data_IF_940344327227
#
_entry.id   IF_940344327227
#
_cell.length_a   1.000
_cell.length_b   1.000
_cell.length_c   1.000
_cell.angle_alpha   90.00
_cell.angle_beta   90.00
_cell.angle_gamma   90.00
#
_symmetry.space_group_name_H-M   'P 1'
#
loop_
_entity.id
_entity.type
_entity.pdbx_description
1 polymer ?
#
# COMPACT_ATOMS: atom_id res chain seq x y z
N UNK A 1 45.34 -40.05 -51.16
CA UNK A 1 43.72 -40.58 -50.87
C UNK A 1 43.33 -40.18 -49.39
N UNK A 2 42.56 -39.43 -49.19
CA UNK A 2 42.86 -38.68 -47.44
C UNK A 2 41.42 -38.88 -47.32
N UNK A 3 41.11 -39.82 -46.56
CA UNK A 3 39.82 -40.28 -45.29
C UNK A 3 39.29 -39.16 -44.16
N UNK A 4 38.35 -37.88 -44.83
CA UNK A 4 37.61 -37.18 -43.78
C UNK A 4 36.65 -37.88 -42.87
N UNK A 5 36.94 -38.00 -41.62
CA UNK A 5 36.19 -38.71 -40.56
C UNK A 5 35.25 -37.86 -40.31
N UNK A 6 33.78 -38.08 -40.78
CA UNK A 6 32.96 -36.45 -40.36
C UNK A 6 32.39 -37.14 -39.17
N UNK A 7 32.42 -36.26 -38.16
CA UNK A 7 31.90 -36.44 -36.46
C UNK A 7 30.52 -35.94 -36.90
N UNK A 8 29.61 -36.66 -36.78
CA UNK A 8 28.20 -36.46 -36.68
C UNK A 8 27.61 -35.96 -35.57
N UNK A 9 27.96 -34.73 -34.97
CA UNK A 9 27.49 -33.84 -33.93
C UNK A 9 25.98 -33.81 -33.85
N UNK A 10 25.29 -34.64 -33.28
CA UNK A 10 24.59 -34.50 -32.42
C UNK A 10 24.20 -34.23 -31.32
N UNK A 11 23.53 -33.37 -31.25
CA UNK A 11 23.43 -32.97 -29.41
C UNK A 11 23.66 -34.23 -28.15
N UNK A 12 24.43 -34.35 -27.95
CA UNK A 12 24.95 -35.19 -26.98
C UNK A 12 23.69 -35.45 -25.85
N UNK A 13 23.29 -36.20 -25.04
CA UNK A 13 22.05 -36.70 -24.07
C UNK A 13 22.54 -36.16 -23.03
N UNK A 14 23.52 -35.53 -22.40
CA UNK A 14 24.02 -34.52 -21.53
C UNK A 14 23.41 -33.17 -21.66
N UNK A 15 23.76 -32.94 -23.03
CA UNK A 15 23.47 -31.48 -23.48
C UNK A 15 22.27 -31.02 -23.39
N UNK A 16 21.63 -32.07 -24.09
CA UNK A 16 19.95 -32.10 -23.91
C UNK A 16 19.37 -31.85 -22.04
N UNK A 17 19.56 -33.06 -21.48
CA UNK A 17 19.86 -32.86 -20.23
C UNK A 17 20.14 -31.39 -19.61
N UNK A 18 20.89 -31.36 -19.68
CA UNK A 18 21.40 -29.72 -19.05
C UNK A 18 20.77 -28.35 -19.69
N UNK A 19 20.09 -28.46 -20.77
CA UNK A 19 19.02 -27.35 -21.39
C UNK A 19 17.83 -27.22 -20.81
N UNK A 20 17.19 -28.13 -20.40
CA UNK A 20 16.04 -28.79 -20.27
C UNK A 20 16.01 -28.33 -18.30
N UNK A 21 17.41 -28.68 -17.31
CA UNK A 21 17.46 -27.71 -15.72
C UNK A 21 17.58 -26.19 -16.14
N UNK A 22 18.24 -25.73 -17.12
CA UNK A 22 18.49 -24.59 -17.36
C UNK A 22 17.13 -23.41 -17.11
N UNK A 23 16.52 -23.93 -18.44
CA UNK A 23 15.14 -23.58 -18.92
C UNK A 23 13.93 -23.73 -17.74
N UNK A 24 14.19 -25.00 -16.79
CA UNK A 24 13.16 -25.08 -15.70
C UNK A 24 13.64 -23.78 -14.28
N UNK A 25 14.84 -23.37 -14.37
CA UNK A 25 16.05 -22.69 -13.26
C UNK A 25 15.42 -21.36 -13.84
N UNK A 26 15.65 -21.11 -15.23
CA UNK A 26 14.65 -19.70 -15.65
C UNK A 26 13.41 -19.45 -15.72
N UNK A 27 12.45 -20.53 -15.52
CA UNK A 27 10.96 -20.46 -15.16
C UNK A 27 11.15 -19.94 -13.63
N UNK A 28 11.04 -21.07 -13.08
CA UNK A 28 11.43 -20.64 -11.66
C UNK A 28 11.67 -19.11 -11.16
N UNK A 29 12.32 -18.74 -11.68
CA UNK A 29 12.84 -17.11 -11.40
C UNK A 29 12.44 -16.27 -12.05
N UNK A 30 11.49 -16.65 -13.03
CA UNK A 30 10.67 -15.58 -13.49
C UNK A 30 9.15 -15.28 -12.86
N UNK A 31 8.84 -16.92 -12.27
CA UNK A 31 7.47 -16.82 -11.61
C UNK A 31 8.01 -15.96 -9.96
N UNK A 32 9.44 -16.32 -9.73
CA UNK A 32 9.55 -15.70 -8.26
C UNK A 32 9.87 -13.29 -8.37
N UNK A 33 10.53 -13.60 -10.01
CA UNK A 33 10.15 -12.15 -9.78
C UNK A 33 8.71 -11.70 -10.22
N UNK A 34 8.25 -12.19 -10.61
CA UNK A 34 6.43 -11.66 -10.90
C UNK A 34 5.67 -11.61 -9.43
N UNK A 35 5.90 -12.60 -8.69
CA UNK A 35 5.44 -13.09 -7.51
C UNK A 35 5.77 -11.51 -6.37
N UNK A 36 7.15 -11.46 -6.57
CA UNK A 36 7.56 -10.37 -5.94
C UNK A 36 7.29 -8.76 -6.25
N UNK A 37 7.45 -8.77 -7.42
CA UNK A 37 6.58 -7.20 -8.11
C UNK A 37 5.03 -7.19 -7.47
N UNK A 38 4.19 -8.14 -7.54
CA UNK A 38 2.78 -8.34 -7.30
C UNK A 38 2.83 -8.23 -5.50
N UNK A 39 3.95 -8.46 -4.77
CA UNK A 39 3.43 -8.21 -3.77
C UNK A 39 3.76 -6.51 -3.25
N UNK A 40 4.74 -6.54 -4.04
CA UNK A 40 5.63 -4.88 -4.25
C UNK A 40 4.46 -3.71 -4.69
N UNK A 41 3.33 -4.47 -5.70
CA UNK A 41 1.81 -3.46 -6.06
C UNK A 41 1.15 -3.70 -4.93
N UNK A 42 0.71 -4.75 -4.52
CA UNK A 42 -0.46 -5.06 -3.15
C UNK A 42 0.51 -4.24 -1.89
N UNK A 43 1.68 -4.21 -1.61
CA UNK A 43 2.10 -2.97 -0.56
C UNK A 43 1.66 -1.67 -0.66
N UNK A 44 1.81 -1.20 -2.00
CA UNK A 44 1.54 0.37 -2.44
C UNK A 44 0.21 0.48 -2.36
N UNK A 45 -0.34 -0.28 -3.25
CA UNK A 45 -1.87 0.05 -2.67
C UNK A 45 -2.93 0.19 -1.68
N UNK A 46 -1.99 -0.91 -0.74
CA UNK A 46 -2.76 -0.97 0.97
C UNK A 46 -1.79 0.40 1.54
N UNK A 47 -0.41 0.67 1.09
CA UNK A 47 -0.24 2.17 1.94
C UNK A 47 -1.20 3.54 1.01
N UNK A 48 -1.21 3.20 -0.07
CA UNK A 48 -2.46 4.18 -0.39
C UNK A 48 -3.77 4.36 0.18
N UNK A 49 -4.30 3.11 0.48
CA UNK A 49 -5.39 3.39 1.03
C UNK A 49 -5.69 3.91 2.57
N UNK A 50 -4.57 3.68 3.15
CA UNK A 50 -4.18 4.27 4.64
C UNK A 50 -3.89 5.68 4.50
N UNK A 51 -3.25 5.95 3.55
CA UNK A 51 -3.03 7.21 3.60
C UNK A 51 -4.07 7.89 2.82
N UNK A 52 -5.18 7.52 2.03
CA UNK A 52 -6.63 7.86 1.95
C UNK A 52 -7.58 8.22 3.48
N UNK A 53 -7.67 6.94 3.96
CA UNK A 53 -8.42 6.93 5.01
C UNK A 53 -8.10 8.11 6.34
N UNK A 54 -6.37 8.09 5.96
CA UNK A 54 -5.76 8.76 7.23
C UNK A 54 -6.11 10.70 6.91
N UNK A 55 -6.35 10.58 5.44
CA UNK A 55 -6.75 12.34 4.97
C UNK A 55 -8.18 12.29 5.04
N UNK A 56 -9.18 11.22 5.39
CA UNK A 56 -10.61 11.03 5.68
C UNK A 56 -10.11 11.61 7.37
N UNK A 57 -9.87 10.93 7.98
CA UNK A 57 -9.59 11.35 9.57
C UNK A 57 -9.16 12.70 9.95
N UNK A 58 -8.26 12.88 9.12
CA UNK A 58 -8.14 14.37 9.87
C UNK A 58 -9.24 15.58 8.83
N UNK A 59 -9.53 15.26 8.14
CA UNK A 59 -10.77 15.82 7.57
C UNK A 59 -11.98 15.59 8.10
N UNK A 60 -12.26 15.05 8.74
CA UNK A 60 -13.45 14.92 9.65
C UNK A 60 -13.40 15.33 11.25
N UNK A 61 -11.70 15.14 11.62
CA UNK A 61 -11.21 15.96 13.00
C UNK A 61 -11.71 17.44 12.67
N UNK A 62 -11.54 18.32 11.94
CA UNK A 62 -11.63 19.45 10.99
C UNK A 62 -13.28 19.88 11.33
N UNK A 63 -13.85 18.81 10.68
CA UNK A 63 -15.45 19.26 10.19
C UNK A 63 -15.93 19.11 11.90
N UNK A 64 -15.20 18.10 13.04
CA UNK A 64 -15.84 17.98 14.19
C UNK A 64 -15.53 18.77 14.79
N UNK A 65 -14.69 19.61 15.20
CA UNK A 65 -13.83 20.58 15.99
C UNK A 65 -14.84 21.70 16.23
N UNK A 66 -15.87 22.28 15.50
CA UNK A 66 -16.42 23.30 15.93
C UNK A 66 -17.72 22.59 17.01
N UNK A 67 -17.95 21.20 16.91
CA UNK A 67 -18.61 20.81 17.85
C UNK A 67 -18.62 21.50 19.28
N UNK A 68 -16.91 20.85 19.32
CA UNK A 68 -16.42 21.27 20.85
C UNK A 68 -15.75 22.78 21.05
N UNK A 69 -15.89 23.45 20.19
CA UNK A 69 -15.41 25.08 20.10
C UNK A 69 -16.59 25.44 20.82
N UNK A 70 -18.05 25.34 20.57
CA UNK A 70 -18.96 25.99 21.38
C UNK A 70 -19.55 25.83 23.15
N UNK A 71 -18.59 24.11 23.49
CA UNK A 71 -18.62 23.80 24.58
C UNK A 71 -17.84 24.62 25.75
N UNK A 72 -17.89 25.99 25.16
CA UNK A 72 -17.16 27.00 26.85
C UNK A 72 -17.27 26.50 27.91
N UNK A 73 -16.54 25.86 28.67
CA UNK A 73 -15.97 26.14 29.84
C UNK A 73 -16.95 27.22 31.15
N UNK A 74 -18.11 27.45 31.16
CA UNK A 74 -18.82 28.36 31.74
C UNK A 74 -19.19 28.10 33.29
N UNK A 75 -18.31 26.95 33.68
CA UNK A 75 -18.33 26.15 35.07
C UNK A 75 -17.35 26.69 35.68
N UNK A 76 -18.06 27.11 37.22
CA UNK A 76 -16.92 27.78 37.92
C UNK A 76 -15.28 26.85 38.14
N UNK A 77 -15.30 25.83 37.38
CA UNK A 77 -14.24 24.86 37.69
C UNK A 77 -13.97 24.43 36.29
N UNK A 78 -14.11 25.23 35.21
CA UNK A 78 -13.93 24.30 33.40
C UNK A 78 -13.02 24.81 32.72
N UNK A 79 -12.27 24.26 31.51
CA UNK A 79 -11.53 25.05 30.92
C UNK A 79 -9.94 25.42 30.44
N UNK A 80 -9.42 24.42 31.74
CA UNK A 80 -7.57 24.70 31.36
C UNK A 80 -7.26 23.79 30.03
N UNK A 81 -6.56 24.65 30.34
CA UNK A 81 -5.50 24.11 28.53
C UNK A 81 -5.16 23.29 28.63
N UNK A 82 -5.33 21.96 29.78
CA UNK A 82 -5.04 20.19 29.98
C UNK A 82 -6.13 20.40 29.21
N UNK A 83 -7.46 20.61 29.24
CA UNK A 83 -8.77 20.00 28.82
C UNK A 83 -8.76 20.09 27.54
N UNK A 84 -8.42 21.62 26.97
CA UNK A 84 -8.34 22.12 25.87
C UNK A 84 -7.62 20.87 24.79
N UNK A 85 -6.25 20.55 25.20
CA UNK A 85 -5.31 19.42 24.49
C UNK A 85 -6.04 18.09 24.72
N UNK A 86 -6.60 17.94 25.46
CA UNK A 86 -7.25 16.28 25.67
C UNK A 86 -9.08 16.42 24.54
N UNK A 87 -9.32 17.37 24.80
CA UNK A 87 -10.39 17.73 24.04
C UNK A 87 -9.59 17.57 22.16
N UNK A 88 -8.89 17.87 22.00
CA UNK A 88 -8.44 18.25 20.29
C UNK A 88 -7.97 16.67 20.56
N UNK A 89 -7.33 15.89 21.07
CA UNK A 89 -7.05 14.57 21.25
C UNK A 89 -8.09 13.39 21.21
N UNK A 90 -9.09 14.00 21.19
CA UNK A 90 -10.59 13.08 21.73
C UNK A 90 -11.24 13.35 20.00
N UNK A 91 -11.20 14.97 19.16
CA UNK A 91 -11.60 14.76 18.60
C UNK A 91 -10.95 14.26 17.49
N UNK A 92 -9.50 13.97 17.71
CA UNK A 92 -8.66 13.27 16.78
C UNK A 92 -8.93 12.08 16.59
N UNK A 93 -8.77 11.56 17.82
CA UNK A 93 -9.68 9.83 17.85
C UNK A 93 -11.13 9.68 17.17
N UNK A 94 -11.92 10.63 17.06
CA UNK A 94 -13.25 10.47 16.70
C UNK A 94 -12.85 10.08 15.09
N UNK A 95 -12.51 11.49 14.37
CA UNK A 95 -12.36 11.51 13.72
C UNK A 95 -12.13 9.94 12.70
N UNK A 96 -10.52 9.85 13.61
CA UNK A 96 -10.19 8.38 13.06
C UNK A 96 -10.74 7.07 13.10
N UNK A 97 -11.87 7.09 14.20
CA UNK A 97 -12.93 5.87 14.67
C UNK A 97 -14.02 5.37 13.31
N UNK A 98 -14.40 6.87 13.27
CA UNK A 98 -15.23 7.37 11.98
C UNK A 98 -14.71 6.94 10.66
N UNK A 99 -13.37 7.22 10.35
CA UNK A 99 -12.92 7.20 8.99
C UNK A 99 -12.82 5.65 8.72
N UNK A 100 -12.22 5.01 9.61
CA UNK A 100 -12.43 3.36 9.68
C UNK A 100 -13.66 2.44 10.10
N UNK A 101 -14.50 3.10 10.51
CA UNK A 101 -16.31 2.84 10.25
C UNK A 101 -16.33 2.88 8.72
N UNK A 102 -15.98 3.34 7.94
CA UNK A 102 -16.69 3.81 6.42
C UNK A 102 -16.97 5.30 6.17
N UNK A 103 -16.12 6.39 7.14
CA UNK A 103 -16.26 7.42 6.86
C UNK A 103 -17.28 8.02 6.14
N UNK A 104 -17.18 9.35 5.61
CA UNK A 104 -18.26 10.08 4.45
C UNK A 104 -17.82 9.72 3.27
N UNK A 105 -16.85 8.78 3.08
CA UNK A 105 -16.65 8.35 1.58
C UNK A 105 -15.60 9.15 0.70
N UNK A 106 -15.04 10.34 1.58
CA UNK A 106 -13.80 10.87 0.62
C UNK A 106 -12.64 10.44 0.72
N UNK A 107 -12.37 9.22 1.40
CA UNK A 107 -11.60 8.18 1.29
C UNK A 107 -11.49 7.80 -0.05
N UNK A 108 -12.37 7.19 -0.98
CA UNK A 108 -12.15 6.50 -2.42
C UNK A 108 -11.59 7.40 -3.12
N UNK A 109 -12.54 9.01 -3.18
CA UNK A 109 -11.73 9.66 -4.58
C UNK A 109 -10.24 10.10 -4.49
N UNK A 110 -10.38 10.34 -2.65
CA UNK A 110 -8.45 10.48 -2.65
C UNK A 110 -7.50 9.11 -2.82
N UNK A 111 -8.29 8.27 -2.63
CA UNK A 111 -7.23 6.86 -3.19
C UNK A 111 -6.99 6.88 -5.13
N UNK A 112 -7.82 7.67 -5.45
CA UNK A 112 -8.18 7.44 -6.93
C UNK A 112 -6.92 8.47 -7.41
N UNK A 113 -7.17 9.59 -6.70
CA UNK A 113 -5.98 10.65 -6.96
C UNK A 113 -4.77 9.81 -6.70
N UNK A 114 -4.51 9.48 -5.38
CA UNK A 114 -2.66 8.66 -5.04
C UNK A 114 -2.57 7.91 -6.12
N UNK A 115 -3.64 7.10 -6.89
CA UNK A 115 -3.16 5.90 -8.07
C UNK A 115 -2.80 7.02 -9.12
N UNK A 116 -3.09 7.79 -9.60
CA UNK A 116 -3.35 8.49 -10.78
C UNK A 116 -1.79 9.39 -11.03
N UNK A 117 -1.60 9.98 -9.96
CA UNK A 117 -0.09 10.42 -9.56
C UNK A 117 0.97 9.26 -9.76
N UNK A 118 0.71 8.31 -9.40
CA UNK A 118 1.67 7.20 -9.33
C UNK A 118 1.60 6.67 -10.81
N UNK A 119 0.64 6.83 -11.83
CA UNK A 119 0.58 6.16 -13.24
C UNK A 119 1.23 6.68 -14.42
N UNK A 120 1.75 8.03 -13.37
CA UNK A 120 2.97 9.24 -14.36
C UNK A 120 4.33 8.78 -14.27
#
# INVERSE_FOLDING_TARGET
MNVTFVQTGGPDLGQAALAGAKARIDGARQTALASAKSNDISAREASMREAAEGFEAVFLGQMLAPMFSGLSSDGPMGGGHAEEVFRSMLVDEMGNAIAKAGGVGVAGPVYEKLLSLQEI
#
